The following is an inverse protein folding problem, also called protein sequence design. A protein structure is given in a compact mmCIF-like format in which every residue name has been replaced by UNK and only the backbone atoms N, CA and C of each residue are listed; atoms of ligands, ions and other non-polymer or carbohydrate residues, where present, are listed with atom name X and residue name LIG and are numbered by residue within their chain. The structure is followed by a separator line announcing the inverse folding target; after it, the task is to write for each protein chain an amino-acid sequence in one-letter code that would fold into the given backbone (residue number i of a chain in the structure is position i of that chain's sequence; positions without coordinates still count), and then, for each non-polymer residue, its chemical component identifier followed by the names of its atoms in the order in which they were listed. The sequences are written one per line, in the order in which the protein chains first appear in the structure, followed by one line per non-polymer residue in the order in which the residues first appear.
data_IF_383479812975
#
_entry.id   IF_383479812975
#
_cell.length_a   1.000
_cell.length_b   1.000
_cell.length_c   1.000
_cell.angle_alpha   90.00
_cell.angle_beta   90.00
_cell.angle_gamma   90.00
#
_symmetry.space_group_name_H-M   'P 1'
#
loop_
_entity.id
_entity.type
_entity.pdbx_description
1 polymer ?
#
# COMPACT_ATOMS: atom_id res chain seq x y z
N UNK A 1 12.33 10.19 -9.29
CA UNK A 1 12.94 9.33 -7.98
C UNK A 1 13.53 8.75 -8.64
N UNK A 2 15.45 8.53 -8.48
CA UNK A 2 16.31 7.88 -8.72
C UNK A 2 15.61 5.90 -8.19
N UNK A 3 16.23 5.44 -9.24
CA UNK A 3 15.58 3.64 -9.36
C UNK A 3 16.57 3.45 -8.27
N UNK A 4 17.62 3.53 -8.14
CA UNK A 4 18.64 2.56 -7.23
C UNK A 4 18.51 3.46 -5.57
N UNK A 5 18.28 5.00 -5.49
CA UNK A 5 17.86 5.44 -4.13
C UNK A 5 15.95 5.10 -3.91
N UNK A 6 14.96 4.46 -4.84
CA UNK A 6 13.64 4.23 -4.65
C UNK A 6 13.83 2.82 -3.83
N UNK A 7 14.60 1.75 -4.51
CA UNK A 7 15.23 0.44 -4.09
C UNK A 7 15.12 0.18 -2.89
N UNK A 8 16.03 1.22 -2.62
CA UNK A 8 17.01 1.08 -0.82
C UNK A 8 15.94 1.54 0.43
N UNK A 9 14.93 2.63 -0.13
CA UNK A 9 13.52 3.20 0.59
C UNK A 9 12.63 2.53 1.01
N UNK A 10 12.33 1.29 -0.24
CA UNK A 10 11.43 0.07 0.02
C UNK A 10 12.12 -0.78 0.91
N UNK A 11 13.19 -1.15 0.43
CA UNK A 11 13.88 -1.84 1.34
C UNK A 11 13.91 -1.80 3.12
N UNK A 12 14.64 -0.13 3.63
CA UNK A 12 14.08 0.30 4.06
C UNK A 12 12.79 0.13 4.91
N UNK A 13 11.77 0.46 4.41
CA UNK A 13 10.49 0.57 4.91
C UNK A 13 10.29 -0.57 5.14
N UNK A 14 10.36 -1.53 4.23
CA UNK A 14 9.88 -2.68 4.38
C UNK A 14 10.31 -3.74 6.31
N UNK A 15 11.67 -3.07 6.18
CA UNK A 15 12.04 -3.34 7.51
C UNK A 15 11.84 -2.72 8.64
N UNK A 16 11.24 -1.73 8.70
CA UNK A 16 10.40 -0.95 9.36
C UNK A 16 9.55 -1.57 9.98
N UNK A 17 8.40 -1.73 8.83
CA UNK A 17 7.05 -2.34 8.80
C UNK A 17 7.17 -3.88 9.38
N UNK A 18 8.23 -4.79 9.73
CA UNK A 18 8.30 -6.19 9.98
C UNK A 18 8.91 -5.91 10.94
N UNK A 19 9.62 -4.80 11.86
CA UNK A 19 10.32 -4.29 13.34
C UNK A 19 9.33 -3.62 13.94
N UNK A 20 8.30 -3.52 13.59
CA UNK A 20 7.45 -2.79 14.36
C UNK A 20 6.09 -3.88 14.25
N UNK A 21 6.41 -4.83 13.59
CA UNK A 21 4.91 -6.16 13.72
C UNK A 21 3.66 -5.44 13.11
N UNK A 22 3.96 -4.95 12.28
CA UNK A 22 2.65 -4.35 11.30
C UNK A 22 2.37 -4.95 10.15
N UNK A 23 3.24 -5.84 9.63
CA UNK A 23 3.42 -7.22 8.57
C UNK A 23 4.23 -8.54 9.44
N UNK A 24 3.26 -9.35 8.72
CA UNK A 24 4.02 -10.90 9.55
C UNK A 24 3.63 -12.17 8.47
N UNK A 25 5.17 -12.38 8.23
CA UNK A 25 5.08 -13.26 6.80
C UNK A 25 5.53 -12.78 5.68
N UNK A 26 4.53 -13.03 4.51
CA UNK A 26 4.33 -12.20 3.72
C UNK A 26 3.50 -11.15 3.29
N UNK A 27 2.61 -10.90 4.14
CA UNK A 27 1.90 -9.90 4.07
C UNK A 27 2.55 -8.72 3.88
N UNK A 28 1.52 -7.29 3.87
CA UNK A 28 1.59 -6.43 3.48
C UNK A 28 1.79 -5.51 2.01
N UNK A 29 2.09 -4.43 1.41
CA UNK A 29 2.90 -4.14 0.20
C UNK A 29 3.45 -2.64 0.52
N UNK A 30 4.58 -2.55 -0.34
CA UNK A 30 4.63 -1.09 -0.52
C UNK A 30 5.42 -0.80 -2.25
N UNK A 31 5.06 0.39 -2.71
CA UNK A 31 5.26 0.35 -3.62
C UNK A 31 5.73 1.78 -4.50
N UNK A 32 6.57 1.95 -5.02
CA UNK A 32 7.26 3.42 -5.81
C UNK A 32 7.03 3.92 -6.92
N UNK A 33 6.34 5.40 -7.19
CA UNK A 33 6.25 5.53 -8.47
C UNK A 33 7.71 6.03 -9.28
N UNK A 34 8.28 5.58 -9.96
CA UNK A 34 9.75 6.10 -10.36
C UNK A 34 9.69 6.87 -11.35
N UNK A 35 8.32 6.94 -12.29
CA UNK A 35 8.12 8.17 -13.30
C UNK A 35 6.73 7.49 -13.40
N UNK A 36 5.94 8.51 -14.72
CA UNK A 36 4.87 8.31 -15.56
C UNK A 36 4.50 6.85 -15.65
N UNK A 37 5.56 5.95 -16.29
CA UNK A 37 5.33 4.68 -16.44
C UNK A 37 5.59 3.53 -15.87
N UNK A 38 6.46 3.23 -14.78
CA UNK A 38 7.29 2.97 -14.06
C UNK A 38 6.69 2.91 -12.78
N UNK A 39 6.65 1.78 -12.49
CA UNK A 39 6.23 1.70 -10.67
C UNK A 39 6.93 0.59 -10.17
N UNK A 40 7.89 0.26 -9.13
CA UNK A 40 8.81 0.01 -8.05
C UNK A 40 7.48 -1.12 -7.20
N UNK A 41 7.88 -2.06 -6.53
CA UNK A 41 6.99 -2.78 -6.26
C UNK A 41 7.36 -3.95 -5.19
N UNK A 42 7.64 -4.47 -3.97
CA UNK A 42 7.50 -5.32 -3.49
C UNK A 42 6.97 -6.47 -4.03
N UNK A 43 7.92 -7.42 -3.80
CA UNK A 43 7.87 -8.47 -4.50
C UNK A 43 6.07 -10.00 -3.92
N UNK A 44 5.74 -10.40 -4.18
CA UNK A 44 4.90 -11.61 -4.02
C UNK A 44 5.62 -12.81 -2.97
N UNK A 45 5.05 -13.12 -1.95
CA UNK A 45 5.15 -14.42 -1.13
C UNK A 45 6.86 -14.18 -0.56
N UNK A 46 7.10 -12.79 -0.26
CA UNK A 46 8.51 -12.28 0.27
C UNK A 46 8.37 -11.66 1.57
N UNK A 47 8.97 -11.78 2.63
CA UNK A 47 8.85 -11.03 3.76
C UNK A 47 8.89 -10.03 3.69
N UNK A 48 8.71 -8.49 4.19
CA UNK A 48 8.91 -7.64 4.16
C UNK A 48 10.60 -7.21 4.90
N UNK A 49 10.46 -7.71 6.10
CA UNK A 49 11.86 -7.54 6.49
C UNK A 49 13.24 -8.42 5.92
N UNK A 50 12.97 -9.07 5.33
CA UNK A 50 13.84 -10.14 4.15
C UNK A 50 14.36 -9.42 2.35
N UNK A 51 13.23 -8.66 2.41
CA UNK A 51 13.41 -8.31 0.71
C UNK A 51 15.02 -8.03 0.53
N UNK A 52 15.44 -8.07 -0.78
CA UNK A 52 16.83 -7.61 -1.45
C UNK A 52 16.22 -6.70 -2.53
N UNK A 53 17.49 -5.72 -2.78
CA UNK A 53 17.61 -4.81 -4.07
C UNK A 53 16.88 -5.42 -5.39
N UNK A 54 17.50 -6.72 -6.03
CA UNK A 54 17.19 -7.34 -6.95
C UNK A 54 16.26 -8.31 -7.00
N UNK A 55 15.53 -8.12 -5.85
CA UNK A 55 14.52 -8.74 -5.81
C UNK A 55 12.96 -8.06 -6.13
N UNK A 56 13.19 -7.11 -6.11
CA UNK A 56 11.76 -5.93 -6.58
C UNK A 56 11.46 -5.86 -7.61
N UNK A 57 10.51 -6.00 -7.78
CA UNK A 57 9.35 -6.15 -9.30
C UNK A 57 9.04 -4.37 -9.29
N UNK A 58 9.29 -4.54 -10.74
CA UNK A 58 9.08 -3.45 -11.35
C UNK A 58 7.94 -4.01 -12.43
N UNK A 59 6.68 -2.71 -12.46
CA UNK A 59 5.71 -3.11 -13.26
C UNK A 59 5.24 -1.80 -14.09
N UNK A 60 4.74 -1.56 -15.57
CA UNK A 60 3.76 -0.58 -15.88
C UNK A 60 2.73 0.38 -15.13
N UNK A 61 1.92 1.04 -15.17
CA UNK A 61 1.36 1.43 -14.95
C UNK A 61 0.01 -0.12 -15.19
N UNK A 62 -0.27 -0.50 -15.58
CA UNK A 62 -1.48 -1.50 -16.15
C UNK A 62 -0.77 -2.66 -15.22
N UNK A 63 0.24 -2.80 -14.83
CA UNK A 63 0.82 -4.22 -13.75
C UNK A 63 1.14 -5.02 -14.95
N UNK A 64 1.70 -5.01 -15.92
CA UNK A 64 2.79 -5.87 -16.44
C UNK A 64 4.06 -5.52 -16.08
N UNK A 65 4.40 -6.40 -15.52
CA UNK A 65 6.44 -6.87 -15.11
C UNK A 65 6.88 -6.69 -16.25
N UNK A 66 8.07 -5.54 -15.78
CA UNK A 66 9.24 -5.31 -16.75
C UNK A 66 10.53 -5.58 -16.29
N UNK A 67 10.57 -6.39 -15.53
CA UNK A 67 11.34 -7.50 -15.27
C UNK A 67 11.11 -8.79 -14.49
N UNK A 68 11.99 -10.06 -14.45
CA UNK A 68 11.55 -11.02 -14.25
C UNK A 68 11.16 -11.05 -12.81
N UNK A 69 10.33 -10.76 -11.62
CA UNK A 69 10.19 -10.46 -11.06
C UNK A 69 8.47 -10.01 -10.46
N UNK A 70 8.03 -10.96 -9.65
CA UNK A 70 6.50 -10.78 -9.63
C UNK A 70 5.89 -10.11 -8.37
N UNK A 71 5.51 -8.71 -8.92
CA UNK A 71 5.36 -7.95 -7.76
C UNK A 71 3.82 -8.74 -6.78
N UNK A 72 3.64 -7.75 -5.81
CA UNK A 72 2.48 -8.51 -4.94
C UNK A 72 1.53 -8.79 -5.36
N UNK A 73 0.39 -9.92 -5.01
CA UNK A 73 -1.27 -10.21 -5.60
C UNK A 73 -2.32 -8.81 -5.91
N UNK A 74 -1.40 -8.07 -4.57
CA UNK A 74 -2.62 -7.03 -4.38
C UNK A 74 -2.16 -5.34 -4.85
N UNK A 75 -1.44 -5.55 -6.04
CA UNK A 75 -0.70 -4.60 -6.66
C UNK A 75 -1.83 -3.78 -7.33
N UNK A 76 -2.75 -4.21 -7.79
CA UNK A 76 -4.05 -4.16 -8.32
C UNK A 76 -4.47 -2.77 -7.77
N UNK A 77 -4.38 -2.64 -6.25
CA UNK A 77 -4.73 -1.10 -5.16
C UNK A 77 -3.65 0.09 -5.16
N UNK A 78 -2.47 -0.68 -5.34
CA UNK A 78 -1.80 0.70 -5.88
C UNK A 78 -1.61 1.52 -6.88
N UNK A 79 -1.97 0.28 -7.86
CA UNK A 79 -2.29 0.99 -9.05
C UNK A 79 -3.56 1.79 -9.36
N UNK A 80 -4.93 1.76 -9.09
CA UNK A 80 -5.44 2.06 -8.61
C UNK A 80 -5.65 3.52 -8.08
N UNK A 81 -4.79 3.54 -7.03
CA UNK A 81 -4.24 5.37 -6.43
C UNK A 81 -3.33 5.67 -6.99
N UNK A 82 -2.14 5.25 -8.08
CA UNK A 82 -1.82 5.69 -9.11
C UNK A 82 -2.19 6.64 -10.55
N UNK A 83 -3.16 5.67 -10.73
CA UNK A 83 -4.16 6.01 -11.87
C UNK A 83 -5.18 7.58 -11.35
N UNK A 84 -5.69 7.23 -10.10
CA UNK A 84 -6.45 8.15 -9.72
C UNK A 84 -5.90 9.21 -9.30
N UNK A 85 -4.76 8.96 -8.39
CA UNK A 85 -3.80 10.55 -7.77
C UNK A 85 -2.88 10.64 -8.53
N UNK A 86 -2.47 11.07 -9.57
CA UNK A 86 -0.98 11.49 -10.32
C UNK A 86 -0.05 12.12 -8.80
N UNK A 87 -0.70 12.73 -8.04
CA UNK A 87 0.55 12.97 -6.50
C UNK A 87 0.54 12.45 -5.78
N UNK A 88 0.49 11.32 -6.05
CA UNK A 88 0.93 10.46 -4.93
C UNK A 88 2.10 9.68 -5.60
N UNK A 89 3.01 9.79 -5.25
CA UNK A 89 4.21 8.94 -5.55
C UNK A 89 4.79 7.39 -4.74
N UNK A 90 4.26 6.92 -3.50
CA UNK A 90 4.55 6.06 -3.14
C UNK A 90 3.11 5.26 -1.96
N UNK A 91 3.05 4.75 -2.10
CA UNK A 91 1.40 3.86 -1.25
C UNK A 91 1.98 2.70 -0.63
N UNK A 92 1.78 2.58 0.97
CA UNK A 92 2.06 1.69 1.75
C UNK A 92 1.29 0.86 2.52
N UNK A 93 1.17 -0.50 2.33
CA UNK A 93 -0.45 -1.45 2.61
C UNK A 93 0.52 -2.06 3.93
N UNK A 94 -0.42 -2.01 4.86
CA UNK A 94 -0.12 -3.02 5.92
C UNK A 94 -0.88 -3.21 7.32
N UNK A 95 -0.72 -4.04 8.24
CA UNK A 95 -1.83 -4.57 8.78
C UNK A 95 -1.05 -4.06 10.16
N UNK A 96 -1.19 -3.08 10.86
CA UNK A 96 -0.97 -2.76 11.96
C UNK A 96 -2.15 -2.83 12.92
N UNK A 97 -2.06 -3.66 14.14
CA UNK A 97 -2.45 -4.03 15.54
C UNK A 97 -4.15 -3.20 15.07
N UNK A 98 -3.55 -1.75 15.92
CA UNK A 98 -4.64 -1.10 15.98
C UNK A 98 -5.69 -0.71 14.95
N UNK A 99 -5.21 -0.93 13.67
CA UNK A 99 -5.72 0.18 12.34
C UNK A 99 -6.69 -1.13 11.64
N UNK A 100 -6.34 -2.65 12.22
CA UNK A 100 -6.79 -3.89 11.62
C UNK A 100 -7.96 -3.97 12.84
N UNK A 101 -8.04 -3.35 14.37
CA UNK A 101 -8.95 -3.43 15.07
C UNK A 101 -10.09 -2.52 14.68
N UNK A 102 -9.65 -1.76 14.30
CA UNK A 102 -10.61 -0.54 14.17
C UNK A 102 -11.40 -1.00 12.73
N UNK A 103 -10.58 -1.66 11.62
CA UNK A 103 -11.39 -2.39 10.38
C UNK A 103 -12.26 -3.49 10.31
N UNK A 104 -11.64 -4.36 10.89
CA UNK A 104 -12.73 -5.47 12.02
C UNK A 104 -14.03 -4.98 12.49
N UNK A 105 -13.61 -4.56 13.48
CA UNK A 105 -15.08 -3.66 14.23
C UNK A 105 -15.92 -2.64 13.47
N UNK A 106 -15.49 -2.09 12.58
CA UNK A 106 -16.45 -1.71 11.38
C UNK A 106 -16.45 -0.01 11.48
N UNK A 107 -15.41 -0.01 12.12
CA UNK A 107 -14.96 1.56 12.87
C UNK A 107 -14.09 2.51 12.36
N UNK A 108 -14.57 3.48 11.60
CA UNK A 108 -13.43 4.56 10.92
C UNK A 108 -13.19 5.21 11.51
N UNK A 109 -11.87 5.94 11.36
CA UNK A 109 -11.27 7.32 11.78
C UNK A 109 -11.51 8.53 11.03
N UNK A 110 -13.14 8.70 11.69
CA UNK A 110 -13.48 9.94 10.34
C UNK A 110 -13.98 11.24 11.16
N UNK A 111 -13.45 10.94 12.37
CA UNK A 111 -13.94 11.99 13.59
C UNK A 111 -12.28 12.82 13.90
N UNK A 112 -12.56 13.73 14.71
CA UNK A 112 -10.90 15.04 14.97
C UNK A 112 -10.79 13.80 16.49
N UNK A 113 -10.04 12.77 16.33
CA UNK A 113 -9.65 12.12 17.59
C UNK A 113 -8.56 13.03 18.15
N UNK A 114 -7.12 13.24 17.19
CA UNK A 114 -6.17 13.95 17.11
C UNK A 114 -5.65 15.02 16.32
N UNK A 115 -5.36 15.84 16.97
CA UNK A 115 -4.87 17.45 15.98
C UNK A 115 -3.48 16.22 15.29
N UNK A 116 -2.83 16.23 15.31
CA UNK A 116 -2.00 15.60 15.13
C UNK A 116 -1.81 14.57 13.77
N UNK A 117 -3.45 13.83 13.69
CA UNK A 117 -3.89 13.22 12.45
C UNK A 117 -4.48 13.67 11.60
N UNK A 118 -5.32 14.57 12.12
CA UNK A 118 -5.84 16.04 11.08
C UNK A 118 -4.86 16.54 10.32
N UNK A 119 -3.74 16.83 10.81
CA UNK A 119 -2.88 17.74 9.97
C UNK A 119 -2.00 16.93 9.33
N UNK A 120 -1.69 15.40 9.59
CA UNK A 120 -0.93 14.83 9.01
C UNK A 120 -1.68 13.82 7.97
N UNK A 121 -2.84 13.18 8.26
CA UNK A 121 -3.41 11.98 7.42
C UNK A 121 -4.77 12.23 7.09
N UNK A 122 -5.35 13.50 7.49
CA UNK A 122 -6.91 14.12 7.68
C UNK A 122 -7.87 12.62 8.23
N UNK A 123 -9.18 12.85 7.07
CA UNK A 123 -10.31 12.06 7.70
C UNK A 123 -9.55 10.57 7.40
N UNK A 124 -9.50 9.52 7.89
CA UNK A 124 -9.52 8.13 6.94
C UNK A 124 -10.41 7.00 7.55
N UNK A 125 -11.36 6.89 5.91
CA UNK A 125 -12.40 6.32 6.44
C UNK A 125 -12.32 4.66 6.11
N UNK A 126 -13.79 4.33 6.45
CA UNK A 126 -13.85 2.36 6.28
C UNK A 126 -14.02 2.16 5.25
N UNK A 127 -13.54 1.35 4.48
CA UNK A 127 -14.01 0.82 2.65
C UNK A 127 -14.67 -0.19 3.30
N UNK A 128 -15.80 -0.29 2.37
CA UNK A 128 -16.86 -1.32 2.44
C UNK A 128 -15.83 -2.99 2.31
N UNK A 129 -16.20 -4.31 2.36
CA UNK A 129 -15.19 -5.77 2.11
C UNK A 129 -15.39 -5.89 0.94
N UNK A 130 -14.25 -6.11 0.42
CA UNK A 130 -13.57 -6.53 -0.91
C UNK A 130 -12.89 -7.85 -0.88
N UNK A 131 -12.51 -8.93 -1.31
CA UNK A 131 -12.01 -9.97 -1.42
C UNK A 131 -10.28 -9.55 -1.76
N UNK A 132 -9.43 -10.03 -0.95
CA UNK A 132 -8.21 -9.36 -1.56
C UNK A 132 -8.01 -10.04 -2.96
N UNK A 133 -6.61 -9.25 -3.59
CA UNK A 133 -6.56 -9.46 -4.78
C UNK A 133 -7.96 -10.10 -5.93
N UNK A 134 -8.73 -9.00 -5.59
CA UNK A 134 -10.28 -9.02 -6.48
C UNK A 134 -10.20 -7.71 -7.14
N UNK A 135 -11.42 -7.66 -7.80
CA UNK A 135 -11.57 -6.47 -8.18
C UNK A 135 -12.81 -5.50 -7.27
N UNK A 136 -13.20 -6.59 -6.40
CA UNK A 136 -14.01 -5.88 -5.30
C UNK A 136 -12.96 -5.20 -3.99
N UNK A 137 -11.56 -5.39 -4.15
CA UNK A 137 -11.47 -4.44 -3.43
C UNK A 137 -11.09 -3.22 -3.65
N UNK A 138 -10.90 -3.21 -4.78
CA UNK A 138 -10.20 -2.09 -6.03
C UNK A 138 -11.71 -1.08 -6.17
N UNK A 139 -12.24 -1.93 -5.94
CA UNK A 139 -13.59 -0.98 -6.21
C UNK A 139 -14.35 -0.42 -5.12
N UNK A 140 -14.44 -1.16 -4.08
CA UNK A 140 -14.62 -0.62 -2.46
C UNK A 140 -13.48 0.65 -2.35
N UNK A 141 -12.88 1.10 -2.75
CA UNK A 141 -11.44 1.55 -2.45
C UNK A 141 -12.17 2.48 -3.23
N UNK A 142 -12.31 2.88 -4.23
CA UNK A 142 -12.55 3.67 -5.44
C UNK A 142 -13.10 5.05 -4.94
N UNK A 143 -14.48 4.64 -4.16
CA UNK A 143 -14.97 5.96 -3.98
C UNK A 143 -14.38 6.86 -3.10
N UNK A 144 -13.22 6.65 -2.46
CA UNK A 144 -12.39 7.17 -1.67
C UNK A 144 -10.97 7.74 -1.72
N UNK A 145 -10.46 7.19 -2.65
CA UNK A 145 -9.22 7.61 -3.62
C UNK A 145 -8.94 8.77 -3.57
N UNK A 146 -10.17 9.61 -4.09
CA UNK A 146 -9.73 10.51 -5.00
C UNK A 146 -9.10 11.94 -3.49
N UNK A 147 -10.25 11.66 -2.25
CA UNK A 147 -9.78 12.60 -0.91
C UNK A 147 -9.54 12.04 0.06
N UNK A 148 -8.45 10.70 0.02
CA UNK A 148 -7.91 10.41 1.16
C UNK A 148 -6.48 10.22 0.87
N UNK A 149 -5.61 10.47 2.18
CA UNK A 149 -4.68 9.94 1.74
C UNK A 149 -3.69 8.53 2.95
N UNK A 150 -4.81 8.20 3.42
CA UNK A 150 -5.02 6.98 3.93
C UNK A 150 -6.20 6.00 4.10
N UNK A 151 -7.08 5.01 4.01
CA UNK A 151 -7.69 4.22 3.83
C UNK A 151 -8.12 2.86 5.13
N UNK A 152 -8.86 2.71 6.35
CA UNK A 152 -9.13 1.34 6.88
C UNK A 152 -9.38 0.35 5.34
N UNK A 153 -9.14 -0.52 5.78
CA UNK A 153 -10.07 -1.75 4.56
C UNK A 153 -10.97 -2.43 5.71
N UNK A 154 -12.32 -2.81 5.79
CA UNK A 154 -13.18 -3.73 6.14
C UNK A 154 -12.31 -5.24 6.32
N UNK A 155 -12.45 -5.92 7.62
CA UNK A 155 -11.92 -7.20 7.79
C UNK A 155 -10.60 -7.36 6.84
N UNK A 156 -9.42 -6.30 6.87
CA UNK A 156 -8.28 -6.60 5.94
C UNK A 156 -6.94 -5.94 7.02
#
# INVERSE_FOLDING_TARGET
MDEREARKLIIEVGKLLYERSYVVSSDGNVSIRLDENRILATPTQVSKGRMTEDGLALTDLDGKALNDKKASSELAMHLLIYKMRPDINAVCHAHPPHGTAFSVAGLAIDAPILSEVILTLGCVPLTDYGTPSTSELTESMKPFVAYHNALLMANH
#
